data_IF_528568285391
#
_entry.id   IF_528568285391
#
_cell.length_a   1.000
_cell.length_b   1.000
_cell.length_c   1.000
_cell.angle_alpha   90.00
_cell.angle_beta   90.00
_cell.angle_gamma   90.00
#
_symmetry.space_group_name_H-M   'P 1'
#
loop_
_entity.id
_entity.type
_entity.pdbx_description
1 polymer ?
#
# COMPACT_ATOMS: atom_id res chain seq x y z
N UNK A 1 -2.36 -4.42 -3.48
CA UNK A 1 -1.50 -3.92 -4.39
C UNK A 1 -0.21 -3.02 -3.66
N UNK A 2 0.90 -3.45 -4.57
CA UNK A 2 2.16 -2.79 -4.65
C UNK A 2 2.05 -1.88 -5.71
N UNK A 3 2.44 -0.60 -5.91
CA UNK A 3 2.67 0.48 -6.90
C UNK A 3 4.09 0.03 -7.52
N UNK A 4 4.62 -0.64 -8.36
CA UNK A 4 5.80 -0.63 -9.02
C UNK A 4 5.44 -0.10 -9.78
N UNK A 5 6.03 1.33 -10.52
CA UNK A 5 5.71 2.38 -11.88
C UNK A 5 6.90 1.10 -12.82
N UNK A 6 6.47 0.14 -13.66
CA UNK A 6 7.61 -0.09 -14.70
C UNK A 6 6.83 -1.42 -15.72
N UNK A 7 6.21 -1.28 -16.76
CA UNK A 7 5.69 -2.43 -17.83
C UNK A 7 7.44 -3.17 -18.01
N UNK A 8 7.22 -4.24 -18.51
CA UNK A 8 5.63 -5.08 -18.68
C UNK A 8 5.87 -6.31 -17.51
N UNK A 9 5.62 -6.08 -16.48
CA UNK A 9 5.76 -7.07 -15.21
C UNK A 9 4.71 -7.13 -14.48
N UNK A 10 3.69 -8.36 -14.96
CA UNK A 10 3.01 -9.14 -14.53
C UNK A 10 1.75 -8.88 -13.37
N UNK A 11 0.99 -8.71 -14.06
CA UNK A 11 -0.82 -8.58 -14.17
C UNK A 11 -1.16 -9.85 -12.82
N UNK A 12 -0.25 -10.47 -12.37
CA UNK A 12 -0.67 -11.40 -11.63
C UNK A 12 0.43 -11.51 -10.01
N UNK A 13 1.30 -10.30 -10.21
CA UNK A 13 1.65 -9.87 -9.19
C UNK A 13 1.44 -8.46 -8.29
N UNK A 14 1.07 -8.02 -8.94
CA UNK A 14 0.33 -6.52 -8.87
C UNK A 14 -1.10 -6.70 -7.37
N UNK A 15 -1.73 -7.62 -7.05
CA UNK A 15 -2.05 -8.32 -6.23
C UNK A 15 -3.79 -7.19 -6.33
N UNK A 16 -4.01 -7.38 -7.58
CA UNK A 16 -5.34 -6.46 -8.00
C UNK A 16 -6.59 -7.15 -7.46
N UNK A 17 -7.82 -6.98 -7.39
CA UNK A 17 -8.78 -7.45 -6.86
C UNK A 17 -9.69 -8.83 -6.96
N UNK A 18 -8.82 -9.73 -8.37
CA UNK A 18 -9.15 -10.30 -8.67
C UNK A 18 -8.05 -11.49 -7.54
N UNK A 19 -7.21 -11.58 -6.92
CA UNK A 19 -6.15 -11.99 -6.07
C UNK A 19 -7.07 -12.00 -4.53
N UNK A 20 -7.72 -12.07 -4.13
CA UNK A 20 -8.12 -11.83 -2.99
C UNK A 20 -7.87 -13.42 -2.01
N UNK A 21 -7.00 -12.66 -0.85
CA UNK A 21 -6.46 -13.86 0.06
C UNK A 21 -7.72 -14.19 1.34
N UNK A 22 -8.38 -15.57 1.38
CA UNK A 22 -8.96 -16.19 2.31
C UNK A 22 -8.66 -15.90 3.73
N UNK A 23 -9.30 -15.79 4.99
CA UNK A 23 -8.98 -15.45 5.85
C UNK A 23 -8.09 -16.99 6.57
N UNK A 24 -7.20 -16.78 7.36
CA UNK A 24 -6.04 -17.64 7.26
C UNK A 24 -5.11 -18.04 5.91
N UNK A 25 -5.49 -18.09 4.88
CA UNK A 25 -4.33 -17.52 3.74
C UNK A 25 -3.34 -17.46 3.41
N UNK A 26 -2.47 -17.93 3.09
CA UNK A 26 -1.07 -17.26 2.80
C UNK A 26 -0.89 -17.13 1.24
N UNK A 27 -0.46 -15.86 0.76
CA UNK A 27 0.37 -15.58 -0.38
C UNK A 27 1.71 -14.94 -0.24
N UNK A 28 2.54 -15.64 -1.11
CA UNK A 28 3.81 -15.06 -1.25
C UNK A 28 4.43 -14.89 -2.50
N UNK A 29 5.46 -13.83 -2.47
CA UNK A 29 5.31 -13.15 -4.10
C UNK A 29 7.05 -12.98 -3.95
N UNK A 30 7.75 -13.31 -5.17
CA UNK A 30 8.93 -12.95 -5.76
C UNK A 30 9.26 -11.91 -6.20
N UNK A 31 8.95 -10.58 -6.17
CA UNK A 31 9.08 -8.77 -6.63
C UNK A 31 10.57 -8.78 -7.27
N UNK A 32 10.62 -9.06 -8.67
CA UNK A 32 12.09 -8.88 -8.97
C UNK A 32 12.25 -6.77 -9.41
N UNK A 33 12.90 -6.28 -8.34
CA UNK A 33 13.21 -4.67 -8.07
C UNK A 33 14.15 -4.69 -9.28
N UNK A 34 13.44 -3.60 -10.01
CA UNK A 34 13.84 -3.08 -11.57
C UNK A 34 13.67 -1.73 -11.95
N UNK A 35 13.04 -1.01 -10.73
CA UNK A 35 13.31 0.72 -10.93
C UNK A 35 13.86 1.14 -10.15
N UNK A 36 14.00 2.82 -10.72
CA UNK A 36 15.03 3.82 -10.03
C UNK A 36 14.77 3.45 -7.94
N UNK A 37 15.85 4.56 -7.89
CA UNK A 37 15.46 4.73 -6.10
C UNK A 37 14.17 5.28 -6.03
N UNK A 38 13.42 5.01 -5.11
CA UNK A 38 11.91 5.67 -4.78
C UNK A 38 11.33 5.12 -3.65
N UNK A 39 10.46 6.02 -2.77
CA UNK A 39 9.63 5.48 -2.04
C UNK A 39 8.35 5.04 -2.52
N UNK A 40 8.21 3.97 -2.16
CA UNK A 40 7.04 3.27 -2.72
C UNK A 40 5.99 2.24 -1.86
N UNK A 41 4.73 2.20 -2.03
CA UNK A 41 4.19 1.91 -1.27
C UNK A 41 2.89 0.64 -1.09
N UNK A 42 2.38 -0.22 -0.46
CA UNK A 42 1.49 -1.21 -0.66
C UNK A 42 0.07 -0.78 0.08
N UNK A 43 -1.29 -1.60 -0.20
CA UNK A 43 -2.37 -1.29 0.48
C UNK A 43 -3.31 -3.21 0.03
N UNK A 44 -4.08 -3.00 0.43
CA UNK A 44 -5.38 -3.53 -0.27
C UNK A 44 -5.61 -3.41 -1.41
N UNK A 45 -6.34 -4.24 -2.21
CA UNK A 45 -7.11 -3.93 -3.56
C UNK A 45 -8.34 -4.85 -3.73
N UNK A 46 -8.67 -5.25 -2.32
CA UNK A 46 -10.03 -6.04 -2.78
C UNK A 46 -10.96 -5.69 -2.78
N UNK A 47 -11.62 -6.06 -3.88
CA UNK A 47 -13.36 -5.70 -4.67
C UNK A 47 -13.92 -5.26 -3.34
N UNK A 48 -14.42 -4.19 -3.35
CA UNK A 48 -15.73 -3.45 -2.93
C UNK A 48 -15.14 -3.50 -0.94
N UNK A 49 -14.02 -3.64 -0.64
CA UNK A 49 -13.02 -3.53 0.70
C UNK A 49 -12.20 -3.11 1.07
N UNK A 50 -11.37 -2.43 -0.41
CA UNK A 50 -9.85 -1.24 -0.71
C UNK A 50 -10.14 -0.16 0.71
N UNK A 51 -11.09 0.44 0.72
CA UNK A 51 -11.84 1.66 1.32
C UNK A 51 -11.63 1.40 2.90
N UNK A 52 -12.46 0.70 3.38
CA UNK A 52 -12.41 0.51 4.98
C UNK A 52 -11.33 -0.71 5.57
N UNK A 53 -10.74 -1.93 4.16
CA UNK A 53 -9.26 -2.45 4.96
C UNK A 53 -8.11 -1.17 5.13
N UNK A 54 -8.06 -0.73 4.40
CA UNK A 54 -6.89 0.62 4.23
C UNK A 54 -7.42 1.21 5.16
N UNK A 55 -8.03 1.86 5.61
CA UNK A 55 -8.79 2.71 6.72
C UNK A 55 -8.64 1.91 8.25
N UNK A 56 -8.97 0.62 8.12
CA UNK A 56 -8.58 0.31 9.00
C UNK A 56 -6.69 -0.31 9.62
N UNK A 57 -6.21 0.31 8.60
CA UNK A 57 -4.73 0.80 8.56
C UNK A 57 -3.99 -0.64 8.14
N UNK A 58 -4.78 -0.96 6.91
CA UNK A 58 -3.60 -2.21 5.73
C UNK A 58 -3.21 -1.11 5.02
N UNK A 59 -2.14 -0.02 5.27
CA UNK A 59 -1.06 0.11 4.20
C UNK A 59 0.23 0.46 4.90
N UNK A 60 1.45 0.63 3.90
CA UNK A 60 2.31 0.52 4.42
C UNK A 60 3.63 1.10 3.20
N UNK A 61 5.02 1.21 3.71
CA UNK A 61 5.74 1.83 2.64
C UNK A 61 7.04 0.99 2.58
N UNK A 62 7.46 0.87 1.32
CA UNK A 62 8.61 0.30 1.41
C UNK A 62 9.61 1.32 0.80
N UNK A 63 10.74 1.36 0.99
CA UNK A 63 11.80 2.39 0.34
C UNK A 63 13.13 1.05 -0.98
N UNK A 64 12.94 1.73 -1.87
CA UNK A 64 13.96 1.10 -3.16
C UNK A 64 15.09 1.91 -3.17
N UNK A 65 16.78 1.69 -2.68
CA UNK A 65 17.65 2.54 -3.12
C UNK A 65 18.60 1.78 -4.01
N UNK A 66 19.29 2.51 -4.82
CA UNK A 66 20.18 2.04 -6.07
C UNK A 66 21.96 3.11 -5.54
N UNK A 67 22.40 2.70 -6.57
CA UNK A 67 23.98 2.94 -6.25
C UNK A 67 23.88 4.26 -6.81
N UNK A 68 22.91 4.93 -7.81
CA UNK A 68 22.76 6.65 -7.87
C UNK A 68 22.45 7.40 -6.68
N UNK A 69 21.37 6.91 -6.06
CA UNK A 69 21.05 7.57 -4.97
C UNK A 69 21.96 7.84 -3.34
N UNK A 70 22.74 6.37 -3.49
CA UNK A 70 23.76 6.28 -2.73
C UNK A 70 25.06 7.15 -2.97
N UNK A 71 25.37 7.70 -3.89
CA UNK A 71 26.66 8.61 -4.39
C UNK A 71 26.00 10.33 -3.90
N UNK A 72 24.71 10.24 -3.73
CA UNK A 72 23.94 11.53 -3.33
C UNK A 72 24.03 12.21 -1.78
N UNK A 73 24.55 13.32 -1.38
CA UNK A 73 24.93 13.65 -0.28
C UNK A 73 23.61 13.98 0.91
N UNK A 74 22.77 13.07 0.71
CA UNK A 74 21.06 12.73 1.52
C UNK A 74 20.94 12.07 2.39
N UNK A 75 20.57 12.93 3.56
CA UNK A 75 20.64 11.54 4.79
C UNK A 75 20.35 10.49 4.73
N UNK A 76 20.73 9.31 5.25
CA UNK A 76 20.42 8.09 5.03
C UNK A 76 20.22 7.44 5.88
N UNK A 77 19.86 7.45 7.48
CA UNK A 77 20.32 6.61 8.52
C UNK A 77 18.69 6.53 8.93
N UNK A 78 17.74 5.99 8.47
CA UNK A 78 16.60 5.64 9.01
C UNK A 78 15.71 5.91 10.06
N UNK A 79 15.10 6.37 10.64
CA UNK A 79 14.60 6.72 12.30
C UNK A 79 15.44 7.94 12.49
N UNK A 80 16.38 8.05 11.91
CA UNK A 80 17.25 9.15 12.71
C UNK A 80 17.19 10.62 11.74
N UNK A 81 17.67 10.73 10.60
CA UNK A 81 17.99 11.76 9.69
C UNK A 81 17.23 11.07 8.02
N UNK A 82 16.77 9.89 7.82
CA UNK A 82 15.74 9.78 7.14
C UNK A 82 14.58 9.28 8.16
N UNK A 83 13.35 10.03 7.57
CA UNK A 83 12.42 9.38 8.00
C UNK A 83 10.88 9.57 7.38
N UNK A 84 10.35 8.11 7.56
CA UNK A 84 8.93 7.89 6.64
C UNK A 84 8.06 8.51 7.47
N UNK A 85 7.15 9.27 6.79
CA UNK A 85 6.10 9.95 7.06
C UNK A 85 4.45 9.77 6.32
N UNK A 86 3.75 8.96 7.33
CA UNK A 86 2.42 8.72 6.70
C UNK A 86 1.40 9.77 7.00
N UNK A 87 0.76 10.19 6.06
CA UNK A 87 -0.37 11.04 6.60
C UNK A 87 -2.07 10.96 5.97
N UNK A 88 -3.04 10.21 7.36
CA UNK A 88 -4.05 9.21 7.17
C UNK A 88 -4.87 10.18 8.14
N UNK A 89 -5.50 10.86 6.86
CA UNK A 89 -6.72 11.46 7.16
C UNK A 89 -7.98 10.97 7.67
N UNK A 90 -8.44 10.94 9.18
CA UNK A 90 -9.46 10.38 9.56
C UNK A 90 -10.28 12.00 10.17
N UNK A 91 -11.80 11.32 9.68
CA UNK A 91 -12.95 12.09 10.52
C UNK A 91 -13.73 11.41 11.60
N UNK A 92 -13.00 11.65 12.94
CA UNK A 92 -14.01 10.56 13.56
C UNK A 92 -15.54 11.54 13.76
N UNK A 93 -16.67 10.61 13.83
CA UNK A 93 -17.87 10.30 13.71
C UNK A 93 -18.15 9.00 15.13
N UNK A 94 -18.61 9.42 15.97
CA UNK A 94 -18.84 8.86 17.49
C UNK A 94 -19.61 7.57 17.32
N UNK A 95 -19.81 7.08 15.74
CA UNK A 95 -20.71 5.60 15.41
C UNK A 95 -20.71 5.05 14.58
N UNK A 96 -18.72 4.95 14.31
CA UNK A 96 -18.80 4.32 12.70
C UNK A 96 -19.31 2.88 12.22
N UNK A 97 -19.49 1.72 13.13
CA UNK A 97 -19.51 0.44 13.03
C UNK A 97 -20.55 0.26 11.83
N UNK A 98 -21.83 1.53 11.47
CA UNK A 98 -22.39 1.32 10.40
C UNK A 98 -22.74 2.56 9.29
N UNK A 99 -21.45 3.59 9.50
CA UNK A 99 -21.36 4.27 8.23
C UNK A 99 -21.05 4.03 6.71
N UNK A 100 -19.98 2.75 6.74
CA UNK A 100 -19.36 2.81 5.53
C UNK A 100 -19.85 1.45 4.92
N UNK A 101 -20.87 0.81 5.11
CA UNK A 101 -21.74 -0.11 4.52
C UNK A 101 -22.54 0.96 3.52
N UNK A 102 -23.30 1.86 4.15
CA UNK A 102 -24.46 3.06 3.99
C UNK A 102 -24.01 3.67 2.76
N UNK A 103 -22.50 4.26 2.49
CA UNK A 103 -22.16 5.23 1.89
C UNK A 103 -22.13 4.05 0.33
N UNK A 104 -21.56 2.92 0.55
CA UNK A 104 -21.40 1.56 -0.63
C UNK A 104 -22.52 1.07 -1.34
N UNK A 105 -23.57 1.36 -0.55
CA UNK A 105 -24.79 0.88 -1.16
C UNK A 105 -25.90 1.96 -0.83
N UNK A 106 -26.32 2.98 -1.30
CA UNK A 106 -27.41 4.35 -1.79
C UNK A 106 -29.29 2.95 -1.72
N UNK A 107 -29.27 1.67 -1.60
CA UNK A 107 -30.32 1.30 -1.92
C UNK A 107 -31.06 0.55 -0.43
N UNK A 108 -30.72 0.92 0.51
CA UNK A 108 -31.21 0.74 2.23
C UNK A 108 -31.48 1.64 3.18
#
# INVERSE_FOLDING_TARGET
TVFLLWPPFFRELDGGPQREIEPGGSWSLDLPVRQQASTSWYHPHTHHKTGPQTYNGLADMFIIDDENSDDLPLPKTYGIDDNRTEFLQHRSSKCYHNDYERKINPSF
#
